data_IF_590047944018
#
_entry.id   IF_590047944018
#
_cell.length_a   1.000
_cell.length_b   1.000
_cell.length_c   1.000
_cell.angle_alpha   90.00
_cell.angle_beta   90.00
_cell.angle_gamma   90.00
#
_symmetry.space_group_name_H-M   'P 1'
#
loop_
_entity.id
_entity.type
_entity.pdbx_description
1 polymer ?
#
# COMPACT_ATOMS: atom_id res chain seq x y z
N UNK A 1 -2.19 58.30 3.89
CA UNK A 1 -2.39 57.04 2.93
C UNK A 1 -1.79 56.16 3.36
N UNK A 2 -1.88 54.72 4.18
CA UNK A 2 -1.49 53.46 4.61
C UNK A 2 -2.22 52.59 3.18
N UNK A 3 -1.32 52.17 2.12
CA UNK A 3 -1.68 51.31 1.32
C UNK A 3 -1.32 49.84 1.98
N UNK A 4 -2.12 49.19 2.44
CA UNK A 4 -2.13 47.97 2.75
C UNK A 4 -1.79 46.79 1.91
N UNK A 5 -0.54 46.61 2.00
CA UNK A 5 -0.05 45.12 1.21
C UNK A 5 -0.88 43.99 1.15
N UNK A 6 -1.59 43.66 0.40
CA UNK A 6 -2.34 41.95 0.06
C UNK A 6 -0.94 41.18 0.21
N UNK A 7 -0.16 40.21 0.88
CA UNK A 7 0.18 39.20 1.38
C UNK A 7 -0.29 38.28 0.29
N UNK A 8 0.90 38.15 -0.75
CA UNK A 8 0.03 37.10 -1.92
C UNK A 8 0.38 35.24 -1.47
N UNK A 9 -0.82 34.76 -1.44
CA UNK A 9 -0.87 33.81 -1.04
C UNK A 9 0.25 33.01 -2.40
N UNK A 10 1.01 32.59 -1.32
CA UNK A 10 1.93 31.74 -2.46
C UNK A 10 1.01 30.33 -2.92
N UNK A 11 0.90 30.00 -4.10
CA UNK A 11 0.34 28.95 -4.58
C UNK A 11 0.63 27.69 -3.32
N UNK A 12 0.08 26.61 -2.89
CA UNK A 12 1.09 25.55 -2.17
C UNK A 12 1.70 24.89 -3.12
N UNK A 13 2.94 24.97 -3.26
CA UNK A 13 3.72 24.14 -3.96
C UNK A 13 3.37 22.76 -4.71
N UNK A 14 3.60 22.35 -5.01
CA UNK A 14 3.05 20.93 -5.85
C UNK A 14 4.31 19.98 -5.22
N UNK A 15 4.17 19.56 -4.31
CA UNK A 15 5.53 19.23 -3.43
C UNK A 15 5.67 18.15 -4.30
N UNK A 16 6.98 17.94 -4.77
CA UNK A 16 7.88 17.29 -5.53
C UNK A 16 7.67 15.56 -5.03
N UNK A 17 6.79 14.68 -5.09
CA UNK A 17 6.61 13.33 -4.54
C UNK A 17 7.55 12.61 -5.39
N UNK A 18 8.50 12.20 -5.63
CA UNK A 18 8.88 10.97 -6.12
C UNK A 18 7.82 9.33 -6.23
N UNK A 19 6.88 9.63 -5.67
CA UNK A 19 5.79 8.63 -5.66
C UNK A 19 4.87 9.08 -7.15
N UNK A 20 4.40 9.90 -6.70
CA UNK A 20 3.64 11.01 -7.76
C UNK A 20 3.95 11.20 -8.88
N UNK A 21 5.48 10.93 -8.99
CA UNK A 21 6.36 10.93 -10.36
C UNK A 21 5.88 9.72 -10.48
N UNK A 22 6.09 8.41 -10.18
CA UNK A 22 6.31 7.21 -10.45
C UNK A 22 4.53 6.93 -11.32
N UNK A 23 3.60 7.25 -10.56
CA UNK A 23 2.48 7.14 -10.84
C UNK A 23 2.49 7.59 -12.38
N UNK A 24 2.84 9.31 -12.51
CA UNK A 24 2.51 10.17 -13.61
C UNK A 24 2.89 9.58 -14.65
N UNK A 25 4.62 9.55 -14.07
CA UNK A 25 5.32 8.12 -15.45
C UNK A 25 5.01 7.04 -15.91
N UNK A 26 4.24 6.23 -15.00
CA UNK A 26 3.35 4.78 -15.33
C UNK A 26 2.31 5.25 -15.91
N UNK A 27 1.43 6.05 -15.94
CA UNK A 27 0.61 6.34 -16.50
C UNK A 27 0.61 7.75 -17.79
N UNK A 28 1.76 8.02 -17.54
CA UNK A 28 2.46 9.00 -19.22
C UNK A 28 3.10 7.92 -20.15
N UNK A 29 3.80 7.11 -19.34
CA UNK A 29 4.41 6.25 -20.66
C UNK A 29 3.57 4.99 -21.94
N UNK A 30 2.74 6.46 -22.25
CA UNK A 30 2.38 5.62 -23.33
C UNK A 30 0.88 4.24 -23.36
N UNK A 31 0.84 3.99 -22.31
CA UNK A 31 -0.49 2.86 -21.98
C UNK A 31 -1.62 3.72 -22.80
N UNK A 32 -1.81 4.63 -23.69
CA UNK A 32 -2.90 5.19 -24.23
C UNK A 32 -3.73 4.62 -25.73
N UNK A 33 -4.27 4.03 -25.50
CA UNK A 33 -5.35 3.63 -26.34
C UNK A 33 -6.69 2.74 -26.21
N UNK A 34 -7.88 3.05 -26.57
CA UNK A 34 -9.40 3.00 -26.74
C UNK A 34 -10.04 2.73 -25.52
N UNK A 35 -11.17 3.37 -25.12
CA UNK A 35 -12.26 3.13 -24.93
C UNK A 35 -12.57 2.62 -23.38
N UNK A 36 -12.23 3.52 -22.58
CA UNK A 36 -12.30 2.88 -21.00
C UNK A 36 -13.25 4.26 -20.39
N UNK A 37 -13.74 3.63 -18.80
CA UNK A 37 -14.31 4.61 -17.90
C UNK A 37 -13.82 5.97 -18.08
N UNK A 38 -14.71 6.98 -17.54
CA UNK A 38 -14.35 8.41 -17.63
C UNK A 38 -13.25 8.07 -16.08
N UNK A 39 -13.01 7.50 -15.80
CA UNK A 39 -11.87 7.59 -14.66
C UNK A 39 -10.26 7.42 -15.17
N UNK A 40 -10.59 6.26 -16.30
CA UNK A 40 -9.23 6.22 -17.03
C UNK A 40 -9.05 7.27 -18.32
N UNK A 41 -10.07 8.43 -18.67
CA UNK A 41 -9.40 9.69 -19.39
C UNK A 41 -8.57 10.47 -18.57
N UNK A 42 -8.88 10.70 -16.92
CA UNK A 42 -8.50 11.40 -16.32
C UNK A 42 -6.70 10.86 -15.58
N UNK A 43 -6.62 10.43 -15.30
CA UNK A 43 -5.38 9.52 -15.27
C UNK A 43 -4.39 8.62 -15.85
N UNK A 44 -5.13 8.37 -17.24
CA UNK A 44 -4.82 7.28 -17.98
C UNK A 44 -5.44 5.95 -17.59
N UNK A 45 -4.61 5.08 -18.69
CA UNK A 45 -5.23 3.57 -18.40
C UNK A 45 -4.61 2.88 -17.37
N UNK A 46 -4.92 2.21 -16.80
CA UNK A 46 -4.14 1.10 -15.92
C UNK A 46 -3.55 0.33 -17.03
N UNK A 47 -2.42 -0.12 -16.43
CA UNK A 47 -1.65 -0.65 -16.98
C UNK A 47 -1.79 -2.29 -17.96
N UNK A 48 -3.21 -2.68 -17.17
CA UNK A 48 -3.97 -4.09 -16.94
C UNK A 48 -2.77 -5.19 -16.31
N UNK A 49 -3.21 -6.60 -16.54
CA UNK A 49 -2.62 -7.61 -15.60
C UNK A 49 -1.07 -7.98 -16.46
N UNK A 50 -0.32 -8.31 -15.08
CA UNK A 50 0.80 -8.42 -15.83
C UNK A 50 0.83 -10.00 -17.01
N UNK A 51 1.91 -9.75 -17.94
CA UNK A 51 2.30 -10.76 -18.85
C UNK A 51 2.61 -12.58 -18.02
N UNK A 52 2.28 -13.39 -17.93
CA UNK A 52 2.89 -14.59 -17.34
C UNK A 52 4.43 -14.63 -17.53
N UNK A 53 4.89 -14.92 -15.90
CA UNK A 53 6.45 -15.12 -16.50
C UNK A 53 6.89 -13.63 -16.12
N UNK A 54 6.35 -12.33 -15.53
CA UNK A 54 6.77 -11.81 -15.09
C UNK A 54 6.07 -10.75 -13.35
N UNK A 55 7.16 -10.58 -12.38
CA UNK A 55 6.51 -10.54 -11.53
C UNK A 55 6.73 -8.82 -11.33
N UNK A 56 7.86 -7.80 -11.77
CA UNK A 56 8.00 -6.72 -11.34
C UNK A 56 7.21 -6.13 -12.30
N UNK A 57 6.29 -5.13 -11.97
CA UNK A 57 5.92 -4.03 -13.05
C UNK A 57 6.92 -2.62 -13.09
N UNK A 58 7.40 -2.79 -12.10
CA UNK A 58 8.39 -1.00 -12.09
C UNK A 58 9.35 -1.36 -10.96
N UNK A 59 10.69 -0.92 -11.01
CA UNK A 59 11.57 -0.99 -9.78
C UNK A 59 12.42 0.50 -9.97
N UNK A 60 12.60 1.03 -9.21
CA UNK A 60 13.29 2.17 -9.03
C UNK A 60 14.53 2.21 -7.68
N UNK A 61 15.54 3.17 -7.74
CA UNK A 61 16.34 3.33 -7.29
C UNK A 61 17.06 1.74 -6.43
N UNK A 62 17.69 1.82 -5.40
CA UNK A 62 18.21 0.35 -4.89
C UNK A 62 17.31 -0.67 -4.08
N UNK A 63 16.83 -1.70 -5.09
CA UNK A 63 15.70 -2.77 -4.35
C UNK A 63 16.70 -3.69 -4.94
N UNK A 64 16.37 -5.00 -3.65
CA UNK A 64 17.42 -6.69 -4.00
C UNK A 64 15.86 -7.36 -3.34
N UNK A 65 15.96 -8.51 -4.37
CA UNK A 65 15.11 -10.10 -4.31
C UNK A 65 16.43 -10.89 -3.57
N UNK A 66 15.82 -11.54 -2.20
CA UNK A 66 17.58 -12.14 -1.82
C UNK A 66 18.54 -11.95 -2.04
N UNK A 67 18.45 -10.53 -2.06
CA UNK A 67 19.86 -9.96 -1.45
C UNK A 67 20.77 -9.93 -2.87
N UNK A 68 20.12 -10.18 -4.20
CA UNK A 68 20.52 -9.72 -5.09
C UNK A 68 19.92 -8.48 -5.84
N UNK A 69 20.86 -7.46 -6.86
CA UNK A 69 19.65 -6.33 -7.16
C UNK A 69 18.74 -6.67 -8.41
N UNK A 70 17.44 -6.31 -7.93
CA UNK A 70 15.97 -6.34 -8.53
C UNK A 70 15.88 -5.31 -10.26
N UNK A 71 15.72 -6.30 -10.70
CA UNK A 71 15.47 -6.04 -12.42
C UNK A 71 13.90 -6.22 -12.75
N UNK A 72 13.57 -5.94 -14.07
CA UNK A 72 12.04 -6.26 -14.64
C UNK A 72 12.09 -7.74 -14.94
N UNK A 73 13.34 -8.41 -15.11
CA UNK A 73 13.26 -9.68 -15.44
C UNK A 73 13.61 -10.89 -13.85
N UNK A 74 13.39 -9.72 -12.64
CA UNK A 74 13.41 -10.82 -11.46
C UNK A 74 12.36 -11.54 -10.95
N UNK A 75 12.31 -12.65 -11.05
CA UNK A 75 10.72 -13.04 -10.26
C UNK A 75 11.14 -13.16 -9.14
N UNK A 76 9.47 -12.77 -8.84
CA UNK A 76 9.51 -13.17 -6.99
C UNK A 76 8.16 -13.65 -6.56
N UNK A 77 8.70 -15.09 -6.07
CA UNK A 77 8.25 -16.01 -5.36
C UNK A 77 7.43 -15.98 -3.89
N UNK A 78 6.57 -16.92 -3.68
CA UNK A 78 6.63 -17.19 -2.01
C UNK A 78 7.93 -17.72 -1.84
N UNK A 79 7.99 -17.08 -0.45
CA UNK A 79 9.70 -17.35 0.36
C UNK A 79 10.44 -16.47 0.29
N UNK A 80 10.22 -15.61 -1.07
CA UNK A 80 11.52 -14.42 -1.04
C UNK A 80 11.35 -13.57 -0.16
N UNK A 81 12.77 -12.74 -0.01
CA UNK A 81 12.67 -11.30 0.44
C UNK A 81 12.92 -10.33 -0.51
N UNK A 82 12.28 -9.03 0.18
CA UNK A 82 12.25 -8.21 -1.37
C UNK A 82 12.63 -6.62 0.03
N UNK A 83 13.75 -5.69 -0.25
CA UNK A 83 14.45 -5.16 -0.16
C UNK A 83 14.51 -3.62 -0.67
N UNK A 84 14.20 -2.79 -0.07
CA UNK A 84 14.57 -1.54 -0.99
C UNK A 84 15.40 -0.71 0.42
N UNK A 85 16.03 -0.08 -0.38
CA UNK A 85 17.06 1.33 0.49
C UNK A 85 15.97 2.45 0.40
N UNK A 86 16.11 3.69 1.12
CA UNK A 86 15.22 4.94 1.36
C UNK A 86 15.72 5.40 0.17
N UNK A 87 16.18 5.28 -0.96
CA UNK A 87 15.86 5.54 -2.70
C UNK A 87 14.96 4.72 -3.19
N UNK A 88 14.92 3.25 -2.99
CA UNK A 88 14.56 2.56 -3.81
C UNK A 88 12.76 2.21 -3.63
N UNK A 89 12.22 2.26 -4.94
CA UNK A 89 10.77 1.60 -4.47
C UNK A 89 10.79 0.36 -5.33
N UNK A 90 9.52 -0.44 -5.51
CA UNK A 90 9.10 -1.57 -6.57
C UNK A 90 7.77 -1.75 -6.63
N UNK A 91 7.28 -2.31 -7.68
CA UNK A 91 6.05 -2.49 -7.49
C UNK A 91 6.18 -3.73 -8.51
N UNK A 92 5.36 -4.85 -7.48
CA UNK A 92 5.58 -6.41 -8.27
C UNK A 92 3.77 -7.13 -7.71
N UNK A 93 4.10 -7.88 -8.28
CA UNK A 93 2.76 -8.86 -8.35
C UNK A 93 3.16 -10.25 -8.01
N UNK A 94 2.68 -11.19 -7.13
CA UNK A 94 3.11 -12.78 -7.19
C UNK A 94 1.69 -13.14 -6.52
N UNK A 95 1.13 -14.10 -7.84
CA UNK A 95 -0.04 -14.88 -7.75
C UNK A 95 -1.17 -13.78 -7.63
N UNK A 96 -2.28 -14.03 -6.88
CA UNK A 96 -3.05 -12.76 -7.12
C UNK A 96 -3.62 -11.81 -6.41
N UNK A 97 -2.01 -11.21 -5.97
CA UNK A 97 -1.57 -10.05 -4.85
C UNK A 97 -0.43 -9.26 -5.59
N UNK A 98 -0.64 -8.16 -5.30
CA UNK A 98 0.28 -6.96 -5.59
C UNK A 98 0.52 -6.17 -4.85
N UNK A 99 1.70 -4.90 -4.40
CA UNK A 99 2.05 -4.58 -3.87
C UNK A 99 3.30 -3.66 -4.42
N UNK A 100 2.92 -2.30 -3.95
CA UNK A 100 3.66 -0.81 -3.75
C UNK A 100 4.50 -1.48 -2.36
N UNK A 101 6.03 -1.31 -2.34
CA UNK A 101 6.87 -1.50 -1.44
C UNK A 101 7.82 -0.07 -1.35
N UNK A 102 7.51 0.86 -0.35
CA UNK A 102 8.58 2.07 -0.57
C UNK A 102 9.58 1.86 0.29
N UNK A 103 10.33 2.77 -0.22
CA UNK A 103 11.50 2.96 0.34
C UNK A 103 11.80 2.68 2.10
N UNK A 104 12.97 2.53 2.25
CA UNK A 104 13.37 2.06 3.55
C UNK A 104 12.62 0.53 3.76
N UNK A 105 12.39 -0.60 3.24
CA UNK A 105 11.41 -1.06 3.11
C UNK A 105 12.35 -2.74 3.45
N UNK A 106 11.90 -3.83 4.33
CA UNK A 106 11.66 -4.96 3.56
C UNK A 106 10.90 -6.20 4.22
N UNK A 107 10.64 -7.45 3.38
CA UNK A 107 8.88 -7.70 3.26
C UNK A 107 9.47 -8.90 2.79
N UNK A 108 9.13 -9.89 3.55
CA UNK A 108 8.87 -11.46 3.03
C UNK A 108 7.65 -11.55 2.76
N UNK A 109 7.26 -12.68 1.80
CA UNK A 109 6.41 -13.41 1.05
C UNK A 109 6.74 -14.45 1.61
N UNK A 110 5.88 -14.84 2.81
CA UNK A 110 5.97 -16.00 3.69
C UNK A 110 5.55 -17.51 3.22
N UNK A 111 5.20 -18.47 3.27
CA UNK A 111 4.62 -19.41 2.73
C UNK A 111 4.07 -20.05 3.91
N UNK A 112 2.74 -20.31 3.45
CA UNK A 112 1.90 -19.94 4.66
C UNK A 112 1.92 -21.13 5.38
N UNK A 113 1.39 -21.85 6.51
CA UNK A 113 1.27 -22.95 7.42
C UNK A 113 0.80 -23.86 6.48
N UNK A 114 0.89 -24.99 6.41
CA UNK A 114 0.21 -25.98 5.99
C UNK A 114 -0.86 -26.75 7.03
N UNK A 115 -2.48 -26.56 6.56
CA UNK A 115 -3.12 -26.72 7.08
C UNK A 115 -3.79 -25.82 8.27
N UNK A 116 -3.44 -24.33 7.46
CA UNK A 116 -3.48 -23.23 8.12
C UNK A 116 -4.81 -22.09 7.97
N UNK A 117 -5.20 -22.97 6.37
CA UNK A 117 -6.57 -22.33 5.76
C UNK A 117 -6.19 -21.32 5.00
N UNK A 118 -4.75 -20.73 4.92
CA UNK A 118 -4.12 -19.32 4.50
C UNK A 118 -3.86 -19.60 3.01
N UNK A 119 -4.46 -18.45 2.36
CA UNK A 119 -3.63 -18.55 1.20
C UNK A 119 -2.60 -17.79 0.33
N UNK A 120 -2.45 -16.98 1.33
CA UNK A 120 -1.09 -16.29 1.89
C UNK A 120 -0.62 -15.44 2.83
N UNK A 121 0.77 -15.39 2.91
CA UNK A 121 1.22 -14.86 4.41
C UNK A 121 2.08 -13.79 4.05
N UNK A 122 2.13 -12.83 4.45
CA UNK A 122 3.22 -11.85 4.29
C UNK A 122 3.89 -11.10 6.12
N UNK A 123 5.28 -10.85 5.94
CA UNK A 123 5.74 -10.28 6.65
C UNK A 123 6.33 -8.72 6.13
N UNK A 124 5.68 -8.00 6.95
CA UNK A 124 6.55 -6.38 6.54
C UNK A 124 7.36 -6.14 7.75
N UNK A 125 8.49 -6.60 7.97
CA UNK A 125 9.47 -6.52 9.02
C UNK A 125 10.10 -4.83 9.54
N UNK A 126 9.71 -4.27 8.58
CA UNK A 126 10.08 -2.58 8.58
C UNK A 126 9.72 -2.15 7.17
N UNK A 127 9.26 -0.83 7.23
CA UNK A 127 8.67 0.30 6.21
C UNK A 127 7.50 0.51 5.79
N UNK A 128 6.94 0.00 4.43
CA UNK A 128 5.74 0.52 4.34
C UNK A 128 5.21 0.27 3.06
N UNK A 129 4.45 -0.31 3.06
CA UNK A 129 3.47 -0.98 2.03
C UNK A 129 2.26 -0.87 1.63
N UNK A 130 1.71 -1.33 0.29
CA UNK A 130 0.42 -0.60 0.07
C UNK A 130 0.57 -2.22 -0.55
N UNK A 131 -1.04 -2.71 -0.20
CA UNK A 131 -1.25 -4.16 -1.30
C UNK A 131 -2.54 -4.29 -1.28
N UNK A 132 -3.07 -5.30 -2.40
CA UNK A 132 -4.22 -5.88 -2.64
C UNK A 132 -4.33 -7.17 -2.66
N UNK A 133 -5.23 -7.76 -2.33
CA UNK A 133 -5.54 -9.40 -2.09
C UNK A 133 -6.75 -10.14 -2.37
N UNK A 134 -6.52 -11.02 -3.29
CA UNK A 134 -7.64 -11.86 -3.96
C UNK A 134 -9.34 -11.87 -3.28
N UNK A 135 -10.24 -11.73 -3.15
CA UNK A 135 -11.29 -11.92 -2.91
C UNK A 135 -11.25 -13.61 -2.57
N UNK A 136 -11.84 -14.00 -1.18
CA UNK A 136 -11.74 -15.48 -0.80
C UNK A 136 -10.66 -15.89 -0.66
N UNK A 137 -9.25 -15.25 -0.73
CA UNK A 137 -7.93 -15.94 0.17
C UNK A 137 -7.80 -15.43 1.26
N UNK A 138 -8.23 -16.08 2.42
CA UNK A 138 -7.60 -15.71 3.76
C UNK A 138 -6.10 -15.67 3.60
N UNK A 139 -5.72 -14.34 3.85
CA UNK A 139 -3.83 -13.72 4.44
C UNK A 139 -3.79 -13.49 5.55
N UNK A 140 -2.66 -13.72 6.35
CA UNK A 140 -2.51 -12.95 7.53
C UNK A 140 -1.28 -12.07 6.99
N UNK A 141 -1.11 -11.16 7.18
CA UNK A 141 0.43 -10.18 7.76
C UNK A 141 0.36 -10.05 9.15
N UNK A 142 2.14 -9.97 9.22
CA UNK A 142 2.42 -9.77 10.28
C UNK A 142 3.53 -8.54 10.10
N UNK A 143 3.47 -7.79 11.19
CA UNK A 143 4.15 -6.16 11.41
C UNK A 143 5.03 -6.66 12.78
N UNK A 144 5.81 -5.50 12.87
CA UNK A 144 6.65 -5.59 14.25
C UNK A 144 5.56 -5.51 15.45
N UNK A 145 4.40 -5.11 15.24
CA UNK A 145 3.71 -4.73 16.50
C UNK A 145 2.62 -5.33 16.46
N UNK A 146 2.16 -5.86 15.34
CA UNK A 146 0.46 -6.58 15.12
C UNK A 146 0.90 -7.66 14.65
N UNK A 147 -0.44 -8.80 14.65
CA UNK A 147 -0.96 -10.15 13.40
C UNK A 147 -1.95 -9.50 13.08
N UNK A 148 -2.43 -9.35 11.51
CA UNK A 148 -3.70 -8.69 10.62
C UNK A 148 -4.09 -10.20 10.06
N UNK A 149 -5.24 -10.38 10.05
CA UNK A 149 -6.20 -11.47 9.35
C UNK A 149 -7.11 -10.66 8.18
N UNK A 150 -6.72 -10.65 7.23
CA UNK A 150 -7.79 -10.26 6.16
C UNK A 150 -8.34 -11.06 5.24
N UNK A 151 -9.28 -10.41 4.35
CA UNK A 151 -10.16 -11.14 3.39
C UNK A 151 -10.36 -10.22 1.88
N UNK A 152 -9.77 -10.54 1.06
CA UNK A 152 -10.07 -9.95 -0.49
C UNK A 152 -10.27 -8.01 -0.10
N UNK A 153 -9.07 -7.92 0.55
CA UNK A 153 -9.03 -6.65 0.71
C UNK A 153 -7.85 -5.88 0.22
N UNK A 154 -7.71 -4.16 0.09
CA UNK A 154 -6.45 -3.48 -0.50
C UNK A 154 -6.49 -3.13 1.36
N UNK A 155 -5.06 -3.07 1.60
CA UNK A 155 -4.36 -2.18 3.19
C UNK A 155 -3.18 -1.53 2.48
N UNK A 156 -2.57 -0.51 3.12
CA UNK A 156 -1.64 0.07 3.77
C UNK A 156 -0.90 -0.19 5.08
N UNK A 157 0.08 -0.44 4.98
CA UNK A 157 0.73 -0.89 6.38
C UNK A 157 2.04 0.36 6.14
N UNK A 158 2.29 0.96 7.78
CA UNK A 158 3.77 1.12 7.77
C UNK A 158 4.04 0.59 9.36
N UNK A 159 5.23 -0.04 9.08
CA UNK A 159 5.95 -0.41 10.57
C UNK A 159 7.42 0.12 10.85
N UNK A 160 7.15 0.24 12.20
CA UNK A 160 8.98 0.69 12.63
C UNK A 160 8.67 -0.49 14.03
N UNK A 161 9.76 -0.64 14.89
CA UNK A 161 9.60 -1.21 16.18
C UNK A 161 8.77 -0.73 17.60
N UNK A 162 8.31 0.43 17.29
CA UNK A 162 7.63 1.26 17.80
C UNK A 162 5.64 1.23 17.54
N UNK A 163 5.68 0.87 16.78
CA UNK A 163 4.08 1.25 15.93
C UNK A 163 3.88 0.28 14.72
N UNK A 164 2.87 0.44 14.36
CA UNK A 164 2.56 0.43 13.13
C UNK A 164 1.50 1.09 12.60
N UNK A 165 1.49 1.56 11.77
CA UNK A 165 -0.01 2.00 11.02
C UNK A 165 -0.65 1.50 9.76
N UNK A 166 -2.13 1.36 10.07
CA UNK A 166 -2.64 0.02 9.68
C UNK A 166 -4.11 0.90 8.93
N UNK A 167 -4.39 1.03 7.15
CA UNK A 167 -5.25 1.23 6.69
C UNK A 167 -6.10 0.18 6.03
N UNK A 168 -7.27 -0.14 6.34
CA UNK A 168 -7.76 -1.39 5.78
C UNK A 168 -8.61 -0.42 5.00
N UNK A 169 -8.15 -0.56 3.25
CA UNK A 169 -8.67 0.72 2.54
C UNK A 169 -9.78 0.19 1.84
N UNK A 170 -9.97 -0.98 1.91
CA UNK A 170 -11.80 -1.77 1.51
C UNK A 170 -11.77 -3.63 2.12
N UNK A 171 -12.47 -3.95 2.49
CA UNK A 171 -12.99 -5.38 3.05
C UNK A 171 -12.55 -5.15 4.49
N UNK A 172 -12.24 -6.68 4.79
CA UNK A 172 -12.21 -6.80 5.99
C UNK A 172 -10.90 -7.10 6.73
N UNK A 173 -11.08 -6.41 8.01
CA UNK A 173 -8.87 -6.90 8.86
C UNK A 173 -9.60 -6.95 10.25
N UNK A 174 -9.04 -8.23 10.49
CA UNK A 174 -8.90 -8.51 12.29
C UNK A 174 -7.79 -8.23 12.57
N UNK A 175 -7.57 -7.35 13.23
CA UNK A 175 -5.76 -6.66 13.98
C UNK A 175 -5.77 -7.19 15.35
N UNK A 176 -4.95 -7.38 15.72
CA UNK A 176 -4.53 -7.67 17.06
C UNK A 176 -2.99 -7.47 17.42
N UNK A 177 -2.96 -7.00 18.57
CA UNK A 177 -1.56 -6.50 18.96
C UNK A 177 -0.58 -7.63 19.35
N UNK A 178 0.71 -7.69 18.75
CA UNK A 178 1.57 -9.20 19.09
C UNK A 178 1.84 -8.93 20.79
N UNK A 179 2.17 -7.72 21.53
CA UNK A 179 2.05 -7.64 22.78
C UNK A 179 0.86 -7.25 23.80
N UNK A 180 -0.16 -7.57 23.30
CA UNK A 180 -1.69 -6.89 24.54
C UNK A 180 -2.18 -7.93 23.83
N UNK A 181 -2.78 -8.72 24.30
CA UNK A 181 -3.78 -10.21 23.71
C UNK A 181 -5.17 -9.10 23.69
N UNK A 182 -5.28 -8.45 24.43
CA UNK A 182 -6.55 -7.93 24.59
C UNK A 182 -7.22 -6.47 23.93
N UNK A 183 -6.08 -6.47 23.25
CA UNK A 183 -6.59 -5.06 22.02
C UNK A 183 -6.41 -5.96 20.62
N UNK A 184 -7.53 -6.06 20.18
CA UNK A 184 -8.26 -6.21 19.11
C UNK A 184 -9.26 -5.48 18.40
N UNK A 185 -9.63 -5.61 17.41
CA UNK A 185 -9.94 -4.81 16.23
C UNK A 185 -10.36 -5.22 14.62
N UNK A 186 -11.65 -5.45 14.72
CA UNK A 186 -12.15 -5.94 13.51
C UNK A 186 -12.59 -4.50 12.98
N UNK A 187 -12.39 -4.41 11.60
CA UNK A 187 -12.47 -3.11 10.86
C UNK A 187 -13.31 -3.68 9.83
N UNK A 188 -14.52 -3.36 9.37
CA UNK A 188 -15.17 -3.12 7.66
C UNK A 188 -14.89 -2.43 6.96
N UNK A 189 -14.86 -2.20 6.30
CA UNK A 189 -14.47 -0.52 5.63
C UNK A 189 -14.28 -0.95 3.94
N UNK A 190 -15.24 0.37 3.54
CA UNK A 190 -15.72 0.89 1.99
C UNK A 190 -14.56 1.13 1.44
N UNK A 191 -14.32 2.15 2.04
CA UNK A 191 -13.12 3.55 1.71
C UNK A 191 -12.31 4.16 2.32
N UNK A 192 -11.60 3.32 3.23
CA UNK A 192 -10.44 4.03 4.34
C UNK A 192 -11.06 4.54 5.85
N UNK A 193 -12.27 3.63 6.13
CA UNK A 193 -13.17 4.29 6.91
C UNK A 193 -12.60 4.56 8.73
N UNK A 194 -11.24 3.59 8.69
CA UNK A 194 -10.99 3.38 9.87
C UNK A 194 -9.57 3.13 9.84
N UNK A 195 -8.96 3.64 9.58
CA UNK A 195 -7.07 3.77 9.79
C UNK A 195 -7.17 3.67 11.23
N UNK A 196 -5.70 3.21 11.81
CA UNK A 196 -5.61 2.74 13.05
C UNK A 196 -3.89 2.73 13.65
N UNK A 197 -3.81 2.85 14.48
CA UNK A 197 -2.31 3.10 14.75
C UNK A 197 -1.75 1.38 16.09
N UNK A 198 -1.55 0.97 15.98
CA UNK A 198 -1.00 -0.54 16.62
C UNK A 198 0.49 -0.39 17.70
N UNK A 199 0.25 0.14 19.17
CA UNK A 199 1.67 0.39 19.14
C UNK A 199 2.46 -1.20 20.37
N UNK A 200 3.30 -1.44 19.64
CA UNK A 200 4.47 -2.10 20.94
C UNK A 200 3.95 -2.31 21.75
N UNK A 201 4.11 -1.05 22.92
CA UNK A 201 3.87 -0.71 24.15
C UNK A 201 2.65 0.30 24.46
N UNK A 202 1.86 0.22 25.10
CA UNK A 202 0.90 0.74 25.62
C UNK A 202 1.11 1.06 27.72
N UNK A 203 0.84 2.07 28.05
CA UNK A 203 0.84 2.05 29.56
C UNK A 203 -1.04 1.55 30.04
N UNK A 204 -1.70 0.97 29.48
CA UNK A 204 -2.56 0.58 29.96
C UNK A 204 -3.20 -0.92 29.12
N UNK A 205 -3.50 -1.82 29.89
CA UNK A 205 -4.03 -2.89 28.87
C UNK A 205 -5.35 -2.62 27.84
N UNK A 206 -5.12 -3.35 27.17
CA UNK A 206 -6.29 -3.01 26.07
C UNK A 206 -6.43 -1.85 25.30
N UNK A 207 -5.09 -1.45 25.38
CA UNK A 207 -5.14 0.38 24.81
C UNK A 207 -4.12 0.65 23.58
N UNK A 208 -3.47 -0.93 23.25
CA UNK A 208 -2.36 -1.17 22.44
C UNK A 208 -2.98 -0.27 20.54
N UNK A 209 -4.44 -0.26 20.58
CA UNK A 209 -4.78 -0.12 19.50
C UNK A 209 -5.86 1.57 19.44
N UNK A 210 -5.47 2.37 18.34
CA UNK A 210 -5.64 4.01 18.71
C UNK A 210 -6.02 4.16 16.80
N UNK A 211 -7.10 5.29 17.07
CA UNK A 211 -7.25 5.67 15.66
C UNK A 211 -6.13 6.65 15.15
N UNK A 212 -6.38 6.59 14.09
CA UNK A 212 -4.88 7.22 13.27
C UNK A 212 -5.87 7.99 11.71
N UNK A 213 -5.24 8.89 11.01
CA UNK A 213 -5.21 10.05 10.37
C UNK A 213 -5.66 8.90 9.07
N UNK A 214 -6.12 9.44 7.75
CA UNK A 214 -5.53 8.79 6.38
C UNK A 214 -4.42 9.30 6.16
N UNK A 215 -3.56 8.58 5.85
CA UNK A 215 -1.73 9.56 5.07
C UNK A 215 -1.37 7.94 4.06
N UNK A 216 -0.28 8.73 3.47
CA UNK A 216 0.42 8.21 2.61
C UNK A 216 0.12 7.64 1.46
N UNK A 217 -0.94 7.15 1.29
CA UNK A 217 -1.45 6.28 -0.01
C UNK A 217 -2.32 6.75 -0.76
N UNK A 218 -2.76 6.10 -1.91
CA UNK A 218 -3.78 6.93 -2.70
C UNK A 218 -4.50 5.75 -3.58
N UNK A 219 -6.07 6.09 -3.75
CA UNK A 219 -7.11 5.79 -5.01
C UNK A 219 -6.06 4.89 -5.82
N UNK A 220 -5.79 5.73 -6.66
CA UNK A 220 -4.34 5.55 -7.84
C UNK A 220 -3.95 4.51 -7.68
N UNK A 221 -3.14 5.04 -6.78
CA UNK A 221 -1.97 3.84 -6.29
C UNK A 221 -2.68 2.44 -6.40
N UNK A 222 -3.64 2.47 -5.55
CA UNK A 222 -4.49 1.41 -5.30
C UNK A 222 -5.40 0.72 -7.16
N UNK A 223 -5.80 1.77 -7.49
CA UNK A 223 -6.24 1.18 -9.21
C UNK A 223 -5.23 0.54 -9.98
N UNK A 224 -3.63 1.15 -9.70
CA UNK A 224 -2.28 0.42 -10.42
C UNK A 224 -2.37 -1.06 -9.95
N UNK A 225 -1.98 -1.05 -8.40
CA UNK A 225 -1.75 -2.31 -8.49
C UNK A 225 -2.82 -3.52 -8.37
N UNK A 226 -3.99 -3.27 -8.17
CA UNK A 226 -5.17 -3.77 -8.53
C UNK A 226 -5.49 -4.32 -9.97
N UNK A 227 -4.65 -2.99 -11.17
CA UNK A 227 -5.05 -3.55 -12.62
C UNK A 227 -4.08 -4.28 -12.82
N UNK A 228 -2.71 -4.68 -11.88
CA UNK A 228 -1.44 -5.48 -12.24
C UNK A 228 -1.90 -6.96 -11.73
N UNK A 229 -3.11 -7.37 -11.65
CA UNK A 229 -3.66 -9.06 -11.22
C UNK A 229 -4.98 -8.67 -11.64
N UNK A 230 -5.61 -7.63 -13.00
CA UNK A 230 -6.70 -8.14 -13.78
C UNK A 230 -8.22 -7.81 -12.49
N UNK A 231 -7.40 -6.51 -11.76
CA UNK A 231 -9.12 -6.36 -10.62
C UNK A 231 -9.11 -4.88 -10.80
N UNK A 232 -9.95 -4.16 -10.36
CA UNK A 232 -10.69 -2.79 -9.61
C UNK A 232 -10.78 -2.82 -8.48
N UNK A 233 -10.57 -1.25 -8.02
CA UNK A 233 -10.82 -1.19 -6.79
C UNK A 233 -12.42 -1.22 -6.31
N UNK A 234 -13.10 -1.74 -5.32
CA UNK A 234 -14.54 -1.86 -5.37
C UNK A 234 -15.78 -0.57 -4.84
N UNK A 235 -14.86 0.48 -5.18
CA UNK A 235 -15.59 2.03 -4.97
C UNK A 235 -15.47 2.69 -5.93
N UNK A 236 -16.22 3.47 -6.12
CA UNK A 236 -16.54 4.69 -7.87
C UNK A 236 -15.12 5.87 -7.14
N UNK A 237 -14.28 6.08 -7.95
CA UNK A 237 -13.36 7.50 -8.33
C UNK A 237 -14.28 8.72 -8.22
N UNK A 238 -14.33 9.27 -7.28
CA UNK A 238 -14.87 10.89 -7.39
C UNK A 238 -14.16 11.51 -8.25
N UNK A 239 -15.25 11.84 -9.71
CA UNK A 239 -14.15 12.99 -10.57
C UNK A 239 -14.42 14.31 -9.92
N UNK A 240 -15.28 14.72 -9.14
CA UNK A 240 -14.78 16.36 -8.66
C UNK A 240 -14.50 16.62 -7.87
N UNK A 241 -14.00 15.79 -6.80
CA UNK A 241 -12.89 16.46 -5.48
C UNK A 241 -12.36 15.57 -4.82
N UNK A 242 -11.58 14.92 -5.61
CA UNK A 242 -10.62 13.74 -4.84
C UNK A 242 -9.41 14.47 -4.71
N UNK A 243 -9.22 15.10 -3.38
CA UNK A 243 -7.95 15.25 -2.90
C UNK A 243 -7.07 13.79 -2.46
N UNK A 244 -5.70 13.75 -2.97
CA UNK A 244 -4.95 12.71 -2.06
C UNK A 244 -5.07 13.40 -0.90
N UNK A 245 -4.66 12.25 0.41
CA UNK A 245 -4.28 12.50 1.59
C UNK A 245 -3.13 13.98 1.67
N UNK A 246 -3.27 14.54 2.25
CA UNK A 246 -2.12 15.38 2.91
C UNK A 246 -1.29 14.33 3.70
N UNK A 247 0.24 14.57 3.24
CA UNK A 247 0.96 13.71 3.43
C UNK A 247 1.73 14.67 4.98
N UNK A 248 1.68 14.58 6.31
CA UNK A 248 2.24 15.00 7.50
C UNK A 248 3.49 14.24 7.53
N UNK A 249 4.61 14.70 7.31
CA UNK A 249 5.84 14.47 7.58
C UNK A 249 6.18 15.42 8.57
N UNK A 250 6.82 14.51 9.81
CA UNK A 250 7.34 15.21 11.05
C UNK A 250 8.68 15.97 10.42
#
# INVERSE_FOLDING_TARGET
GHLGGLAAVRPFGVLDDPRRRILIQALAAGFFSSAGSAAAQIFGRSPGRLPSGQSIYRVSGNVSVNSQPATLKTLIRTGDTVETAPNGEIIFAVAEEAFLLRGGSRMVIEKPPERSGLATAMRLVTGKVLSVFGKGRPTRIVTATSTIGIRGTGVYAETDPEQTYFCTCYGIAEIAANNDPTSKETVVATHHDKPLYILAKSSKQGASIRKAPFINHTDQELMLIESLVGRTPPFVFPLENYSAPRRDYP
#
